data_IF_401130417807
#
_entry.id   IF_401130417807
#
_cell.length_a   1.000
_cell.length_b   1.000
_cell.length_c   1.000
_cell.angle_alpha   90.00
_cell.angle_beta   90.00
_cell.angle_gamma   90.00
#
_symmetry.space_group_name_H-M   'P 1'
#
loop_
_entity.id
_entity.type
_entity.pdbx_description
1 polymer ?
#
# COMPACT_ATOMS: atom_id res chain seq x y z
N UNK A 1 5.07 -15.95 17.24
CA UNK A 1 4.52 -14.82 16.93
C UNK A 1 4.24 -14.03 15.88
N UNK A 2 2.43 -14.49 15.47
CA UNK A 2 2.49 -14.42 14.16
C UNK A 2 2.86 -13.33 13.05
N UNK A 3 2.13 -12.92 11.73
CA UNK A 3 1.48 -13.96 10.59
C UNK A 3 2.33 -14.21 9.29
N UNK A 4 1.95 -15.12 8.94
CA UNK A 4 1.22 -15.35 7.83
C UNK A 4 1.92 -14.50 6.30
N UNK A 5 1.84 -15.24 5.32
CA UNK A 5 2.28 -15.41 4.28
C UNK A 5 1.09 -14.77 3.51
N UNK A 6 1.12 -13.40 3.59
CA UNK A 6 -0.36 -12.95 2.62
C UNK A 6 0.11 -12.97 1.30
N UNK A 7 0.24 -14.33 0.60
CA UNK A 7 0.24 -14.29 -0.77
C UNK A 7 -1.32 -13.47 -1.09
N UNK A 8 -1.45 -12.92 -0.76
CA UNK A 8 -3.03 -12.02 -1.03
C UNK A 8 -3.32 -10.72 -1.77
N UNK A 9 -3.67 -10.62 -3.05
CA UNK A 9 -4.09 -9.26 -3.29
C UNK A 9 -4.97 -8.30 -2.44
N UNK A 10 -4.50 -7.50 -2.20
CA UNK A 10 -5.08 -6.45 -1.32
C UNK A 10 -5.49 -5.56 -2.16
N UNK A 11 -6.86 -5.06 -1.46
CA UNK A 11 -7.02 -3.37 -1.86
C UNK A 11 -6.89 -2.14 -1.43
N UNK A 12 -6.33 -1.23 -1.72
CA UNK A 12 -6.08 0.13 -1.34
C UNK A 12 -6.52 0.11 0.36
N UNK A 13 -8.17 -0.53 0.81
CA UNK A 13 -8.21 -0.04 1.83
C UNK A 13 -7.99 -0.88 3.08
N UNK A 14 -7.49 -2.17 2.67
CA UNK A 14 -6.37 -3.11 3.81
C UNK A 14 -5.64 -3.21 3.75
N UNK A 15 -4.91 -2.62 2.47
CA UNK A 15 -3.33 -1.82 2.48
C UNK A 15 -3.27 -0.38 3.46
N UNK A 16 -4.33 0.12 3.65
CA UNK A 16 -4.59 1.81 4.41
C UNK A 16 -4.60 0.90 5.58
N UNK A 17 -5.56 -0.14 6.00
CA UNK A 17 -5.77 -0.51 7.59
C UNK A 17 -4.67 -1.08 8.01
N UNK A 18 -4.18 -2.24 7.38
CA UNK A 18 -2.94 -2.98 7.96
C UNK A 18 -1.60 -1.63 8.43
N UNK A 19 -1.35 -0.61 7.20
CA UNK A 19 -0.06 0.54 7.83
C UNK A 19 -1.13 1.03 8.94
N UNK A 20 -2.08 1.69 9.17
CA UNK A 20 -2.93 2.40 10.18
C UNK A 20 -3.09 4.02 9.64
N UNK A 21 -3.17 3.83 7.94
CA UNK A 21 -2.89 5.38 7.66
C UNK A 21 -4.56 5.12 6.42
N UNK A 22 -5.07 6.52 6.31
CA UNK A 22 -6.00 6.44 4.98
C UNK A 22 -5.56 6.07 3.86
N UNK A 23 -6.74 5.30 3.37
CA UNK A 23 -6.59 5.03 1.79
C UNK A 23 -6.52 6.23 0.98
N UNK A 24 -6.67 7.25 1.37
CA UNK A 24 -6.61 8.53 0.66
C UNK A 24 -5.11 9.05 0.93
N UNK A 25 -4.25 8.56 1.76
CA UNK A 25 -3.02 8.88 1.99
C UNK A 25 -2.47 8.44 0.87
N UNK A 26 -2.63 7.05 0.60
CA UNK A 26 -1.84 6.13 -0.11
C UNK A 26 -2.42 6.63 -1.52
N UNK A 27 -3.84 7.51 -1.95
CA UNK A 27 -3.77 7.87 -2.86
C UNK A 27 -3.12 8.98 -3.23
N UNK A 28 -2.93 9.75 -2.26
CA UNK A 28 -1.99 11.12 -2.51
C UNK A 28 -0.68 10.86 -2.86
N UNK A 29 0.02 9.78 -2.19
CA UNK A 29 1.24 9.40 -2.60
C UNK A 29 1.58 8.74 -4.11
N UNK A 30 0.47 8.07 -4.79
CA UNK A 30 0.10 7.53 -5.84
C UNK A 30 0.22 8.73 -6.52
N UNK A 31 -0.31 9.53 -6.47
CA UNK A 31 -0.73 11.00 -7.05
C UNK A 31 0.57 12.01 -7.26
N UNK A 32 1.30 11.97 -6.22
CA UNK A 32 2.09 12.84 -6.26
C UNK A 32 3.64 11.56 -6.92
N UNK A 33 3.71 10.53 -7.02
CA UNK A 33 4.47 9.74 -7.84
C UNK A 33 5.07 9.48 -6.25
N UNK A 34 5.61 9.45 -5.01
CA UNK A 34 5.93 8.78 -3.99
C UNK A 34 5.44 7.57 -3.15
N UNK A 35 4.83 7.03 -3.63
CA UNK A 35 4.58 5.55 -3.92
C UNK A 35 4.44 4.73 -5.23
N UNK A 36 5.27 3.36 -5.34
CA UNK A 36 4.55 3.09 -6.23
C UNK A 36 3.31 2.55 -6.71
N UNK A 37 3.00 2.67 -8.17
CA UNK A 37 1.44 2.63 -8.26
C UNK A 37 1.16 1.06 -8.78
N UNK A 38 -0.07 0.61 -7.59
CA UNK A 38 -0.57 -0.66 -7.77
C UNK A 38 -0.83 -1.25 -9.17
N UNK A 39 -0.73 -2.71 -9.05
CA UNK A 39 -1.06 -3.23 -10.10
C UNK A 39 -2.13 -3.26 -10.16
N UNK A 40 -2.78 -2.75 -11.66
CA UNK A 40 -4.41 -2.90 -12.28
C UNK A 40 -4.13 -4.20 -12.88
N UNK A 41 -5.41 -5.17 -12.43
CA UNK A 41 -5.85 -5.93 -12.62
C UNK A 41 -6.76 -5.74 -13.98
N UNK A 42 -6.88 -7.27 -14.82
CA UNK A 42 -7.66 -7.03 -15.89
C UNK A 42 -8.95 -6.06 -16.09
N UNK A 43 -9.73 -6.27 -14.71
CA UNK A 43 -10.79 -5.50 -14.81
C UNK A 43 -10.85 -3.88 -14.66
N UNK A 44 -9.52 -3.69 -14.14
CA UNK A 44 -9.21 -1.95 -13.99
C UNK A 44 -8.97 -1.53 -12.59
N UNK A 45 -8.89 -2.68 -11.26
CA UNK A 45 -8.44 -2.64 -9.78
C UNK A 45 -7.60 -2.65 -9.70
N UNK A 46 -6.92 -1.42 -9.26
CA UNK A 46 -5.96 -1.60 -8.39
C UNK A 46 -6.08 -2.65 -6.96
N UNK A 47 -4.63 -3.31 -7.07
CA UNK A 47 -4.36 -4.68 -6.59
C UNK A 47 -2.82 -4.43 -5.87
N UNK A 48 -3.22 -4.53 -4.93
CA UNK A 48 -1.91 -3.89 -3.91
C UNK A 48 -1.35 -5.81 -3.34
N UNK A 49 0.42 -6.13 -3.58
CA UNK A 49 0.67 -7.31 -3.33
C UNK A 49 1.52 -6.79 -1.49
N UNK A 50 2.17 -7.62 -1.32
CA UNK A 50 2.77 -7.79 0.15
C UNK A 50 3.97 -6.96 -0.33
N UNK A 51 4.70 -6.65 -1.27
CA UNK A 51 5.39 -5.80 -2.00
C UNK A 51 5.16 -4.27 -1.79
N UNK A 52 4.17 -4.09 -2.31
CA UNK A 52 3.49 -2.68 -2.27
C UNK A 52 3.00 -2.16 -0.54
N UNK A 53 2.17 -2.94 0.12
CA UNK A 53 2.51 -3.30 1.70
C UNK A 53 3.93 -2.71 1.39
N UNK A 54 4.76 -3.34 1.87
CA UNK A 54 6.28 -2.94 2.32
C UNK A 54 6.74 -1.74 1.95
N UNK A 55 6.57 -1.52 0.72
CA UNK A 55 6.94 -0.12 0.30
C UNK A 55 6.00 1.27 0.63
N UNK A 56 5.10 0.86 0.69
CA UNK A 56 4.03 1.98 1.71
C UNK A 56 4.54 2.19 3.17
N UNK A 57 4.71 0.76 3.87
CA UNK A 57 4.68 1.06 5.30
C UNK A 57 5.93 1.58 5.12
N UNK A 58 7.55 1.24 4.33
CA UNK A 58 8.28 1.69 4.84
C UNK A 58 8.74 3.12 4.46
N UNK A 59 7.78 3.71 3.06
CA UNK A 59 7.87 5.37 2.50
C UNK A 59 7.15 5.94 3.67
N UNK A 60 6.31 5.35 4.69
CA UNK A 60 5.44 6.14 5.96
C UNK A 60 6.87 6.44 6.76
N UNK A 61 7.79 5.46 7.07
CA UNK A 61 8.47 5.52 8.04
C UNK A 61 9.18 7.00 7.64
N UNK A 62 10.13 6.79 6.65
CA UNK A 62 10.89 8.09 6.17
C UNK A 62 9.90 9.30 5.83
N UNK A 63 8.65 9.51 5.67
CA UNK A 63 8.43 10.86 5.10
C UNK A 63 7.85 11.19 7.21
N UNK A 64 7.76 10.34 8.04
CA UNK A 64 7.59 10.61 9.72
C UNK A 64 8.78 11.13 10.41
N UNK A 65 10.08 10.96 9.44
CA UNK A 65 11.47 11.40 10.24
C UNK A 65 11.93 12.91 9.28
N UNK A 66 11.06 13.28 9.03
CA UNK A 66 11.11 14.72 8.57
C UNK A 66 10.29 15.79 8.82
#
# INVERSE_FOLDING_TARGET
MGGEDVNNRMTITEVAELVGISPKTIVRWEKVGKVRRAKRDWRGWRIYDERDLHHIKQFRETVVEV
#
